data_IF_637943474591
#
_entry.id   IF_637943474591
#
_cell.length_a   1.000
_cell.length_b   1.000
_cell.length_c   1.000
_cell.angle_alpha   90.00
_cell.angle_beta   90.00
_cell.angle_gamma   90.00
#
_symmetry.space_group_name_H-M   'P 1'
#
loop_
_entity.id
_entity.type
_entity.pdbx_description
1 polymer ?
#
# COMPACT_ATOMS: atom_id res chain seq x y z
N UNK A 1 0.82 -3.75 -19.27
CA UNK A 1 1.19 -2.43 -18.71
C UNK A 1 1.84 -1.46 -19.30
N UNK A 2 3.03 -1.03 -19.04
CA UNK A 2 4.22 -0.55 -19.09
C UNK A 2 4.03 0.35 -20.66
N UNK A 3 3.44 -0.07 -21.56
CA UNK A 3 3.60 0.57 -23.57
C UNK A 3 1.39 0.70 -23.24
N UNK A 4 0.92 0.62 -22.42
CA UNK A 4 -0.76 0.47 -22.36
C UNK A 4 -0.97 1.95 -21.80
N UNK A 5 0.08 2.06 -20.58
CA UNK A 5 0.35 3.89 -19.82
C UNK A 5 1.14 4.63 -20.43
N UNK A 6 2.10 4.36 -21.64
CA UNK A 6 2.51 5.26 -22.71
C UNK A 6 1.84 5.83 -23.79
N UNK A 7 0.68 4.89 -24.06
CA UNK A 7 -0.24 5.37 -25.13
C UNK A 7 -1.08 6.02 -24.80
N UNK A 8 -1.40 6.13 -23.69
CA UNK A 8 -2.32 6.72 -22.92
C UNK A 8 -1.86 8.27 -22.01
N UNK A 9 -0.70 8.64 -22.18
CA UNK A 9 0.33 9.48 -21.55
C UNK A 9 0.49 9.38 -20.13
N UNK A 10 -0.04 8.26 -19.52
CA UNK A 10 -0.19 8.10 -18.21
C UNK A 10 1.02 8.24 -17.56
N UNK A 11 1.43 8.95 -16.29
CA UNK A 11 2.50 9.39 -15.71
C UNK A 11 3.32 7.86 -14.70
N UNK A 12 4.67 7.20 -15.23
CA UNK A 12 4.86 5.28 -14.58
C UNK A 12 6.45 5.91 -14.46
N UNK A 13 6.88 4.95 -13.61
CA UNK A 13 8.47 4.88 -13.74
C UNK A 13 8.35 3.19 -13.20
N UNK A 14 10.23 2.48 -13.18
CA UNK A 14 10.41 1.70 -13.13
C UNK A 14 11.34 1.64 -11.39
N UNK A 15 10.79 0.76 -10.19
CA UNK A 15 11.48 1.19 -9.51
C UNK A 15 11.81 -0.59 -8.95
N UNK A 16 13.19 -0.86 -9.39
CA UNK A 16 13.39 -2.51 -9.14
C UNK A 16 12.60 -3.54 -10.43
N UNK A 17 11.94 -4.39 -9.82
CA UNK A 17 11.17 -5.01 -10.03
C UNK A 17 9.69 -4.88 -10.06
N UNK A 18 8.97 -3.58 -9.69
CA UNK A 18 7.64 -2.85 -9.75
C UNK A 18 7.68 -1.83 -10.61
N UNK A 19 6.73 -1.94 -11.46
CA UNK A 19 5.96 -0.96 -12.37
C UNK A 19 5.56 0.13 -11.00
N UNK A 20 5.81 1.42 -11.01
CA UNK A 20 5.11 2.48 -10.39
C UNK A 20 4.11 3.26 -11.35
N UNK A 21 3.19 3.71 -11.14
CA UNK A 21 2.01 4.78 -12.33
C UNK A 21 1.18 5.40 -11.66
N UNK A 22 0.97 6.38 -12.01
CA UNK A 22 -0.16 7.31 -11.74
C UNK A 22 -1.69 6.68 -12.02
N UNK A 23 -2.51 6.37 -11.02
CA UNK A 23 -3.91 6.21 -11.32
C UNK A 23 -4.54 5.82 -9.85
N UNK A 24 -5.39 6.04 -9.76
CA UNK A 24 -6.49 5.69 -8.42
C UNK A 24 -7.31 4.66 -8.88
N UNK A 25 -7.10 3.36 -9.62
CA UNK A 25 -7.73 2.37 -9.55
C UNK A 25 -7.23 1.67 -8.84
N UNK A 26 -7.95 0.57 -8.64
CA UNK A 26 -7.30 -0.58 -7.71
C UNK A 26 -6.63 -1.38 -8.35
N UNK A 27 -5.10 -1.82 -7.46
CA UNK A 27 -4.35 -2.61 -7.97
C UNK A 27 -4.28 -3.75 -8.21
N UNK A 28 -4.52 -4.31 -9.26
CA UNK A 28 -5.12 -5.79 -9.59
C UNK A 28 -3.97 -6.41 -10.17
N UNK A 29 -2.83 -6.13 -10.17
CA UNK A 29 -1.85 -6.26 -11.23
C UNK A 29 -0.67 -6.66 -10.23
N UNK A 30 -0.09 -8.04 -9.98
CA UNK A 30 1.36 -8.13 -9.44
C UNK A 30 2.14 -7.45 -10.27
N UNK A 31 3.25 -7.22 -8.74
CA UNK A 31 4.43 -5.70 -9.09
C UNK A 31 4.00 -4.42 -9.39
N UNK A 32 2.78 -4.34 -9.85
CA UNK A 32 2.47 -2.74 -9.87
C UNK A 32 2.52 -1.84 -8.90
N UNK A 33 2.81 -0.88 -8.59
CA UNK A 33 2.50 0.22 -6.96
C UNK A 33 1.59 1.23 -8.25
N UNK A 34 0.55 1.53 -7.40
CA UNK A 34 -0.37 2.98 -7.96
C UNK A 34 0.09 3.89 -6.54
N UNK A 35 0.66 5.21 -7.81
CA UNK A 35 0.55 6.56 -6.50
C UNK A 35 -0.51 7.30 -7.20
N UNK A 36 -1.03 7.90 -6.05
CA UNK A 36 -2.21 8.92 -5.84
C UNK A 36 -1.82 10.62 -5.60
N UNK A 37 -1.74 11.31 -6.57
CA UNK A 37 -1.49 12.72 -5.74
C UNK A 37 -2.97 13.46 -5.42
N UNK A 38 -2.85 13.84 -4.12
CA UNK A 38 -3.91 14.45 -3.47
C UNK A 38 -3.83 14.63 -2.20
N UNK A 39 -4.85 15.06 -1.40
CA UNK A 39 -5.23 15.35 0.19
C UNK A 39 -5.64 14.40 1.06
N UNK A 40 -5.91 14.56 2.62
CA UNK A 40 -6.84 13.83 3.01
C UNK A 40 -7.93 13.19 2.72
N UNK A 41 -8.35 14.15 2.28
CA UNK A 41 -9.94 13.58 1.83
C UNK A 41 -9.32 12.56 0.50
N UNK A 42 -8.88 12.82 -0.49
CA UNK A 42 -8.32 11.92 -0.75
C UNK A 42 -8.22 10.45 -0.82
N UNK A 43 -7.38 10.56 0.16
CA UNK A 43 -7.12 9.24 1.07
C UNK A 43 -8.39 8.66 1.78
N UNK A 44 -9.64 9.43 2.55
CA UNK A 44 -10.99 8.64 2.56
C UNK A 44 -11.67 8.61 1.53
N UNK A 45 -11.41 9.10 0.30
CA UNK A 45 -12.37 8.28 -0.95
C UNK A 45 -11.56 6.88 -1.19
N UNK A 46 -10.28 6.93 -1.87
CA UNK A 46 -10.00 5.72 -1.69
C UNK A 46 -9.66 5.11 -0.50
N UNK A 47 -9.99 4.94 0.19
CA UNK A 47 -9.86 3.70 1.67
C UNK A 47 -11.69 3.47 1.47
N UNK A 48 -12.33 4.13 1.63
CA UNK A 48 -13.77 3.94 1.18
C UNK A 48 -13.96 3.13 -0.04
N UNK A 49 -13.49 3.61 -1.35
CA UNK A 49 -13.70 2.79 -2.62
C UNK A 49 -12.99 1.24 -2.54
N UNK A 50 -11.65 0.99 -2.18
CA UNK A 50 -11.44 0.11 -1.45
C UNK A 50 -11.39 -0.85 -0.33
N UNK A 51 -12.68 -0.53 0.49
CA UNK A 51 -13.05 -1.09 1.10
C UNK A 51 -12.22 -1.82 2.70
N UNK A 52 -12.64 -3.11 2.28
CA UNK A 52 -11.57 -4.29 3.03
C UNK A 52 -10.69 -4.89 2.46
N UNK A 53 -10.40 -4.43 1.23
CA UNK A 53 -9.26 -4.82 0.68
C UNK A 53 -7.56 -3.88 1.14
N UNK A 54 -8.32 -2.46 2.06
CA UNK A 54 -7.40 -2.13 2.56
C UNK A 54 -6.45 -2.55 3.88
N UNK A 55 -5.89 -3.02 4.19
CA UNK A 55 -5.23 -3.62 4.90
C UNK A 55 -4.61 -2.31 6.06
N UNK A 56 -4.28 -1.79 5.75
CA UNK A 56 -3.31 -0.32 6.52
C UNK A 56 -2.70 0.62 5.69
N UNK A 57 -2.87 1.70 6.38
CA UNK A 57 -2.70 3.19 5.65
C UNK A 57 -1.48 3.84 6.46
N UNK A 58 -0.31 3.80 5.70
CA UNK A 58 0.73 4.31 6.82
C UNK A 58 0.98 5.98 6.50
N UNK A 59 1.59 6.79 7.58
CA UNK A 59 1.71 8.19 7.15
C UNK A 59 2.87 8.75 8.14
N UNK A 60 3.71 9.74 6.88
CA UNK A 60 4.95 10.21 7.77
C UNK A 60 4.65 11.59 8.76
N UNK A 61 3.43 12.15 8.42
CA UNK A 61 3.38 13.08 9.13
C UNK A 61 1.89 13.09 10.27
N UNK A 62 0.76 13.91 9.98
CA UNK A 62 -0.31 14.19 10.95
C UNK A 62 -1.40 13.05 10.76
N UNK A 63 -2.02 12.85 11.78
CA UNK A 63 -2.97 11.89 11.57
C UNK A 63 -4.49 12.19 10.69
N UNK A 64 -4.65 11.70 9.69
CA UNK A 64 -6.02 11.36 9.40
C UNK A 64 -7.28 11.21 9.85
N UNK A 65 -8.07 12.27 10.27
CA UNK A 65 -9.63 12.04 10.85
C UNK A 65 -10.40 11.11 10.36
N UNK A 66 -10.95 10.54 10.88
CA UNK A 66 -11.71 9.01 10.28
C UNK A 66 -11.15 8.29 9.98
N UNK A 67 -9.66 8.14 9.72
CA UNK A 67 -9.05 6.81 9.36
C UNK A 67 -7.52 6.21 10.81
N UNK A 68 -7.93 5.28 11.26
CA UNK A 68 -6.91 4.90 11.28
C UNK A 68 -5.58 4.54 10.70
N UNK A 69 -4.78 5.26 10.82
CA UNK A 69 -3.46 5.21 10.16
C UNK A 69 -1.97 4.80 11.35
N UNK A 70 -0.97 4.05 10.45
CA UNK A 70 -0.12 4.25 11.48
C UNK A 70 1.67 4.76 10.77
N UNK A 71 2.13 4.72 11.61
CA UNK A 71 3.90 5.41 10.88
C UNK A 71 4.54 4.92 10.40
N UNK A 72 4.65 5.51 8.94
CA UNK A 72 5.46 4.77 8.35
C UNK A 72 6.98 4.05 8.49
N UNK A 73 7.58 5.03 9.86
CA UNK A 73 8.42 4.42 10.51
C UNK A 73 8.39 3.22 11.33
N UNK A 74 7.31 2.75 11.72
CA UNK A 74 6.83 1.82 11.64
C UNK A 74 5.59 0.35 11.40
N UNK A 75 6.35 0.82 9.70
CA UNK A 75 6.12 -0.14 9.00
C UNK A 75 7.01 -0.96 8.54
N UNK A 76 7.14 -2.06 9.47
CA UNK A 76 7.80 -3.42 9.71
C UNK A 76 9.75 -3.07 10.11
N UNK A 77 9.87 -2.79 10.47
CA UNK A 77 11.28 -3.43 11.11
C UNK A 77 11.36 -4.05 11.89
N UNK A 78 11.71 -5.05 11.93
CA UNK A 78 11.83 -6.18 11.01
C UNK A 78 11.70 -6.69 10.48
N UNK A 79 11.13 -7.24 8.80
CA UNK A 79 10.62 -8.27 8.11
C UNK A 79 10.11 -9.35 9.14
N UNK A 80 8.41 -8.90 8.45
CA UNK A 80 7.50 -9.45 9.38
C UNK A 80 7.83 -10.93 8.31
N UNK A 81 8.04 -12.62 8.74
CA UNK A 81 7.59 -13.80 8.34
C UNK A 81 6.21 -13.47 9.06
N UNK A 82 5.22 -13.60 8.11
CA UNK A 82 3.91 -14.22 8.04
C UNK A 82 3.40 -14.82 9.12
N UNK A 83 2.26 -14.03 9.88
CA UNK A 83 1.39 -14.43 10.65
C UNK A 83 0.25 -15.17 10.57
N UNK A 84 -0.57 -16.15 9.91
CA UNK A 84 -1.24 -16.70 10.12
C UNK A 84 -1.97 -16.51 11.24
N UNK A 85 -3.43 -15.56 11.36
CA UNK A 85 -4.34 -16.03 12.36
C UNK A 85 -3.77 -16.52 13.57
N UNK A 86 -3.01 -15.60 14.11
CA UNK A 86 -2.97 -15.32 15.62
C UNK A 86 -2.25 -16.56 16.73
N UNK A 87 -1.06 -17.27 15.97
CA UNK A 87 -0.49 -18.10 16.22
C UNK A 87 1.25 -17.58 16.77
N UNK A 88 1.39 -17.17 17.76
CA UNK A 88 3.17 -16.20 18.18
C UNK A 88 4.01 -17.28 17.89
N UNK A 89 4.44 -16.74 16.21
CA UNK A 89 6.20 -17.35 16.11
C UNK A 89 6.91 -18.29 16.88
N UNK A 90 6.92 -17.36 17.87
CA UNK A 90 8.16 -17.78 18.52
C UNK A 90 8.31 -18.73 19.52
N UNK A 91 6.99 -19.15 19.76
CA UNK A 91 6.38 -21.10 20.69
C UNK A 91 7.29 -21.97 19.51
N UNK A 92 7.23 -21.60 17.88
CA UNK A 92 7.93 -22.62 17.43
C UNK A 92 9.44 -23.37 17.14
N UNK A 93 9.89 -22.00 17.35
CA UNK A 93 11.58 -21.72 17.27
C UNK A 93 12.14 -22.55 18.72
N UNK A 94 11.68 -22.61 19.20
CA UNK A 94 12.07 -23.26 21.12
C UNK A 94 12.20 -24.58 21.12
N UNK A 95 11.43 -25.71 20.15
CA UNK A 95 11.50 -27.10 20.80
C UNK A 95 12.62 -27.66 20.04
#
# INVERSE_FOLDING_TARGET
>A
QFAFNKAIERDQAWLDDFLVQETDDFPDQEFVLNWVVGDHDKVKELKSRFGNSVQTVYRTGESIDGIKTEFLSNAQTPDLWWEPDGIGVIDSLLR
#
